data_IF_158453732371
#
_entry.id   IF_158453732371
#
_cell.length_a   1.000
_cell.length_b   1.000
_cell.length_c   1.000
_cell.angle_alpha   90.00
_cell.angle_beta   90.00
_cell.angle_gamma   90.00
#
_symmetry.space_group_name_H-M   'P 1'
#
loop_
_entity.id
_entity.type
_entity.pdbx_description
1 polymer ?
#
# COMPACT_ATOMS: atom_id res chain seq x y z
N UNK A 1 -2.77 -6.42 27.98
CA UNK A 1 -2.12 -7.33 27.45
C UNK A 1 -0.82 -7.86 27.65
N UNK A 2 0.22 -6.91 27.47
CA UNK A 2 1.64 -6.69 28.00
C UNK A 2 2.01 -6.65 29.37
N UNK A 3 0.85 -6.29 30.16
CA UNK A 3 0.99 -6.51 31.27
C UNK A 3 0.51 -7.70 31.75
N UNK A 4 0.21 -8.68 31.34
CA UNK A 4 -0.26 -10.23 31.59
C UNK A 4 0.77 -11.01 30.92
N UNK A 5 1.44 -11.04 29.74
CA UNK A 5 2.58 -11.76 29.30
C UNK A 5 3.67 -10.40 28.70
N UNK A 6 4.52 -10.59 29.38
CA UNK A 6 5.46 -9.12 29.15
C UNK A 6 6.75 -9.23 27.79
N UNK A 7 6.57 -10.84 27.96
CA UNK A 7 6.97 -11.09 26.34
C UNK A 7 6.14 -11.23 24.92
N UNK A 8 5.19 -10.44 25.23
CA UNK A 8 4.28 -10.25 23.90
C UNK A 8 5.36 -9.21 23.28
N UNK A 9 5.00 -9.84 21.97
CA UNK A 9 5.83 -9.00 20.83
C UNK A 9 4.45 -8.49 19.98
N UNK A 10 4.70 -7.19 20.39
CA UNK A 10 3.80 -6.37 18.87
C UNK A 10 4.25 -5.70 17.93
N UNK A 11 4.48 -6.51 16.63
CA UNK A 11 4.26 -6.12 14.99
C UNK A 11 3.71 -5.04 14.80
N UNK A 12 4.10 -3.97 14.36
CA UNK A 12 3.28 -2.62 13.74
C UNK A 12 3.21 -3.30 11.93
N UNK A 13 2.81 -2.49 11.40
CA UNK A 13 2.68 -2.57 10.43
C UNK A 13 3.54 -1.55 9.49
N UNK A 14 4.68 -1.82 8.88
CA UNK A 14 5.74 -1.50 8.37
C UNK A 14 5.44 -0.27 7.54
N UNK A 15 4.73 -0.47 6.64
CA UNK A 15 3.56 0.72 5.23
C UNK A 15 3.10 1.60 6.21
N UNK A 16 2.36 1.04 7.48
CA UNK A 16 1.62 2.51 7.95
C UNK A 16 2.39 3.11 8.87
N UNK A 17 3.55 2.47 9.72
CA UNK A 17 4.96 3.45 10.68
C UNK A 17 5.51 4.45 9.38
N UNK A 18 5.75 4.31 7.99
CA UNK A 18 5.62 5.05 7.14
C UNK A 18 5.19 5.78 6.99
N UNK A 19 3.84 5.62 6.85
CA UNK A 19 2.47 6.67 5.79
C UNK A 19 2.87 7.77 7.83
N UNK A 20 2.75 7.21 8.76
CA UNK A 20 2.58 8.26 9.89
C UNK A 20 3.75 8.86 9.86
N UNK A 21 4.87 8.55 10.08
CA UNK A 21 6.16 9.51 10.03
C UNK A 21 6.22 10.59 9.12
N UNK A 22 5.95 10.39 8.13
CA UNK A 22 5.50 11.27 7.07
C UNK A 22 4.64 12.26 7.08
N UNK A 23 3.41 11.58 7.51
CA UNK A 23 1.94 12.71 7.98
C UNK A 23 2.42 13.29 8.91
N UNK A 24 3.02 13.41 9.55
CA UNK A 24 3.92 13.62 11.75
C UNK A 24 4.89 14.81 11.21
N UNK A 25 5.41 14.67 10.40
CA UNK A 25 6.57 15.19 9.84
C UNK A 25 6.04 17.16 8.83
N UNK A 26 5.28 16.22 7.86
CA UNK A 26 4.38 17.33 6.96
C UNK A 26 3.41 18.66 7.57
N UNK A 27 3.23 17.87 8.63
CA UNK A 27 2.61 19.19 9.78
C UNK A 27 3.40 20.08 10.23
N UNK A 28 4.57 19.84 10.45
CA UNK A 28 5.78 20.75 11.07
C UNK A 28 6.49 21.75 10.21
N UNK A 29 5.96 21.11 8.76
CA UNK A 29 6.97 22.16 7.57
C UNK A 29 6.03 23.10 6.92
N UNK A 30 6.07 24.05 7.29
CA UNK A 30 4.70 25.37 6.63
C UNK A 30 4.55 25.34 5.12
N UNK A 31 5.65 24.78 4.00
CA UNK A 31 5.65 25.31 2.99
C UNK A 31 4.79 23.80 2.47
N UNK A 32 5.30 22.63 3.23
CA UNK A 32 4.51 21.20 2.66
C UNK A 32 2.65 21.26 3.22
N UNK A 33 2.74 21.80 4.25
CA UNK A 33 1.09 22.41 4.85
C UNK A 33 0.43 22.91 3.69
N UNK A 34 0.91 24.07 3.35
CA UNK A 34 0.48 24.70 1.98
C UNK A 34 0.35 24.31 0.95
N UNK A 35 1.29 23.49 0.77
CA UNK A 35 1.10 22.49 -0.77
C UNK A 35 -0.08 22.24 -0.43
N UNK A 36 -0.52 20.74 0.89
CA UNK A 36 -1.28 20.12 1.31
C UNK A 36 -2.99 20.89 1.19
N UNK A 37 -2.84 21.74 1.84
CA UNK A 37 -3.95 22.48 1.94
C UNK A 37 -4.56 22.79 0.08
N UNK A 38 -3.66 23.18 -0.27
CA UNK A 38 -3.69 24.11 -1.80
C UNK A 38 -4.35 22.56 -2.74
N UNK A 39 -3.60 21.73 -2.91
CA UNK A 39 -3.95 20.49 -3.45
C UNK A 39 -5.28 19.96 -3.22
N UNK A 40 -5.66 19.68 -1.66
CA UNK A 40 -7.24 19.51 -1.43
C UNK A 40 -8.34 20.37 -1.38
N UNK A 41 -7.76 21.93 -1.67
CA UNK A 41 -8.63 23.02 -2.11
C UNK A 41 -9.38 22.85 -3.44
N UNK A 42 -7.95 22.89 -4.17
CA UNK A 42 -8.17 22.82 -6.00
C UNK A 42 -8.82 21.23 -6.06
N UNK A 43 -8.98 19.83 -5.49
CA UNK A 43 -9.33 19.09 -5.81
C UNK A 43 -11.17 19.35 -5.41
N UNK A 44 -11.11 19.97 -4.05
CA UNK A 44 -12.92 20.44 -3.50
C UNK A 44 -13.32 21.12 -4.94
N UNK A 45 -12.71 22.25 -5.44
CA UNK A 45 -13.52 23.23 -6.22
C UNK A 45 -13.67 22.50 -7.55
N UNK A 46 -12.85 21.45 -7.66
CA UNK A 46 -13.32 20.30 -9.46
C UNK A 46 -14.37 19.26 -8.80
N UNK A 47 -14.12 18.87 -7.61
CA UNK A 47 -14.84 17.59 -6.93
C UNK A 47 -16.44 18.35 -6.86
N UNK A 48 -16.49 19.47 -6.32
CA UNK A 48 -18.07 19.95 -5.91
C UNK A 48 -18.82 20.54 -6.55
N UNK A 49 -18.01 20.72 -7.82
CA UNK A 49 -18.56 21.78 -9.07
C UNK A 49 -18.84 20.76 -10.33
N UNK A 50 -20.09 20.21 -10.85
CA UNK A 50 -19.72 19.77 -11.90
C UNK A 50 -19.56 20.25 -12.95
N UNK A 51 -20.20 21.69 -13.33
CA UNK A 51 -19.91 22.86 -14.03
C UNK A 51 -18.32 22.83 -14.07
N UNK A 52 -17.52 23.35 -13.27
CA UNK A 52 -16.10 23.62 -13.16
C UNK A 52 -15.24 22.40 -13.77
N UNK A 53 -16.50 20.87 -13.33
CA UNK A 53 -15.23 19.68 -13.88
C UNK A 53 -15.52 19.47 -15.13
N UNK A 54 -16.80 19.56 -15.87
CA UNK A 54 -17.00 20.05 -16.88
C UNK A 54 -16.22 21.10 -18.13
N UNK A 55 -16.53 22.25 -17.47
CA UNK A 55 -15.60 22.89 -18.32
C UNK A 55 -14.09 23.00 -18.36
N UNK A 56 -13.28 22.63 -17.21
CA UNK A 56 -11.97 22.09 -17.42
C UNK A 56 -11.68 20.78 -18.31
N UNK A 57 -12.98 20.12 -18.34
CA UNK A 57 -12.24 18.54 -19.48
C UNK A 57 -12.42 19.34 -20.99
N UNK A 58 -13.53 20.44 -21.29
CA UNK A 58 -13.25 20.77 -22.62
C UNK A 58 -11.75 21.64 -22.43
N UNK A 59 -11.32 22.11 -21.13
CA UNK A 59 -9.97 22.99 -21.92
C UNK A 59 -9.34 22.08 -21.99
N UNK A 60 -9.04 20.78 -21.03
CA UNK A 60 -8.21 19.98 -21.46
C UNK A 60 -8.19 19.37 -22.69
N UNK A 61 -9.46 18.67 -23.53
CA UNK A 61 -10.07 18.37 -24.29
C UNK A 61 -9.20 19.28 -25.87
N UNK A 62 -8.92 20.79 -25.73
CA UNK A 62 -9.06 21.73 -26.15
C UNK A 62 -7.38 21.64 -26.96
N UNK A 63 -6.66 21.18 -25.35
CA UNK A 63 -4.98 21.89 -25.34
C UNK A 63 -4.27 20.45 -25.22
N UNK A 64 -5.38 19.24 -25.81
CA UNK A 64 -4.84 17.51 -25.98
C UNK A 64 -4.33 17.20 -24.60
N UNK A 65 -4.65 17.43 -23.41
CA UNK A 65 -4.47 17.22 -21.98
C UNK A 65 -5.28 15.75 -21.76
N UNK A 66 -4.50 14.67 -21.45
CA UNK A 66 -5.28 13.13 -21.17
C UNK A 66 -5.22 13.71 -19.33
N UNK A 67 -4.17 14.28 -18.68
CA UNK A 67 -4.34 13.72 -16.90
C UNK A 67 -4.54 14.94 -16.77
N UNK A 68 -5.72 15.56 -16.32
CA UNK A 68 -5.71 16.75 -15.69
C UNK A 68 -7.19 17.13 -14.05
N UNK A 69 -7.50 16.02 -14.46
CA UNK A 69 -8.16 15.74 -13.21
C UNK A 69 -7.81 16.19 -11.85
N UNK A 70 -7.98 16.80 -11.00
CA UNK A 70 -6.81 16.83 -9.44
C UNK A 70 -7.89 15.87 -8.67
N UNK A 71 -6.82 15.45 -7.78
CA UNK A 71 -7.57 14.16 -6.95
C UNK A 71 -7.27 14.36 -5.79
N UNK A 72 -8.07 13.81 -4.83
CA UNK A 72 -7.64 14.14 -3.56
C UNK A 72 -6.75 13.80 -2.48
N UNK A 73 -6.16 14.49 -1.38
CA UNK A 73 -4.86 14.09 -0.95
C UNK A 73 -4.99 14.05 0.58
N UNK A 74 -3.84 13.33 1.10
CA UNK A 74 -4.42 13.12 2.67
C UNK A 74 -4.53 11.86 2.85
N UNK A 75 -5.30 11.49 4.16
CA UNK A 75 -5.56 10.17 4.73
C UNK A 75 -4.82 9.64 5.16
N UNK A 76 -4.72 7.96 5.21
CA UNK A 76 -4.00 6.80 5.84
C UNK A 76 -2.80 6.71 4.71
N UNK A 77 -2.74 6.83 3.24
CA UNK A 77 -2.19 6.77 2.26
C UNK A 77 -1.82 7.99 1.45
N UNK A 78 -1.14 9.12 2.77
CA UNK A 78 -0.66 10.32 2.41
C UNK A 78 0.33 10.24 0.87
N UNK A 79 1.45 9.53 1.15
CA UNK A 79 2.40 9.22 -0.14
C UNK A 79 1.70 9.04 -1.20
N UNK A 80 1.02 7.91 -1.40
CA UNK A 80 0.67 7.87 -3.09
C UNK A 80 -0.66 9.10 -3.28
N UNK A 81 -1.21 8.96 -2.27
CA UNK A 81 -2.57 10.27 -2.41
C UNK A 81 -1.82 11.52 -3.11
N UNK A 82 -0.51 11.59 -2.38
CA UNK A 82 0.48 12.94 -2.91
C UNK A 82 0.68 13.09 -4.09
N UNK A 83 1.32 11.83 -4.09
CA UNK A 83 2.16 11.97 -5.19
C UNK A 83 0.83 11.72 -6.29
N UNK A 84 -0.04 11.04 -6.48
CA UNK A 84 -0.43 10.90 -7.60
C UNK A 84 -1.82 11.91 -7.58
N UNK A 85 -1.74 13.25 -7.13
CA UNK A 85 -2.30 14.48 -6.51
C UNK A 85 -1.35 15.94 -7.66
N UNK A 86 0.05 15.74 -7.09
CA UNK A 86 0.74 16.24 -7.75
C UNK A 86 1.02 15.71 -9.35
N UNK A 87 1.10 14.31 -9.37
CA UNK A 87 1.19 14.32 -10.86
C UNK A 87 0.43 14.87 -12.24
N UNK A 88 -1.04 14.42 -11.70
CA UNK A 88 -2.56 14.82 -11.89
C UNK A 88 -2.20 16.49 -12.41
N UNK A 89 -1.73 17.38 -11.00
CA UNK A 89 -1.58 18.55 -11.13
C UNK A 89 -0.98 19.08 -12.39
N UNK A 90 0.34 18.51 -12.51
CA UNK A 90 1.32 19.14 -12.86
C UNK A 90 1.12 18.95 -14.36
N UNK A 91 0.57 17.43 -14.52
CA UNK A 91 0.28 16.71 -16.10
C UNK A 91 -0.69 17.78 -16.33
N UNK A 92 -1.61 17.90 -15.52
CA UNK A 92 -2.96 18.74 -15.95
C UNK A 92 -2.79 20.55 -16.41
N UNK A 93 -1.71 21.25 -15.79
CA UNK A 93 -1.11 22.56 -15.83
C UNK A 93 -2.11 23.51 -16.74
N UNK A 94 -1.50 22.89 -18.01
CA UNK A 94 -2.00 23.80 -18.93
C UNK A 94 -3.57 24.15 -18.76
N UNK A 95 -4.06 23.31 -19.00
CA UNK A 95 -5.84 23.09 -18.87
C UNK A 95 -6.26 23.90 -17.53
N UNK A 96 -5.58 23.28 -16.47
CA UNK A 96 -6.34 23.91 -15.08
C UNK A 96 -5.93 25.76 -15.03
N UNK A 97 -4.66 26.32 -14.92
CA UNK A 97 -4.22 27.40 -15.49
C UNK A 97 -5.29 28.07 -16.77
N UNK A 98 -5.60 27.67 -17.66
CA UNK A 98 -6.03 28.09 -18.18
C UNK A 98 -7.86 28.62 -17.87
N UNK A 99 -8.55 27.39 -17.62
CA UNK A 99 -9.82 27.26 -17.22
C UNK A 99 -9.91 28.14 -15.97
N UNK A 100 -8.95 28.38 -14.97
CA UNK A 100 -9.00 29.26 -13.79
C UNK A 100 -8.85 30.53 -14.31
N UNK A 101 -7.89 31.03 -15.69
CA UNK A 101 -7.76 32.71 -16.02
C UNK A 101 -9.20 32.71 -16.33
N UNK A 102 -10.04 31.78 -17.26
CA UNK A 102 -11.18 31.87 -18.16
C UNK A 102 -12.61 32.22 -16.88
N UNK A 103 -12.31 31.85 -15.89
CA UNK A 103 -13.56 31.61 -14.97
C UNK A 103 -13.31 33.12 -13.90
N UNK A 104 -11.97 33.98 -14.14
CA UNK A 104 -11.52 35.36 -13.49
C UNK A 104 -11.96 35.98 -14.52
N UNK A 105 -12.13 35.89 -15.89
CA UNK A 105 -12.59 36.87 -16.50
C UNK A 105 -14.19 36.89 -17.10
N UNK A 106 -14.97 35.66 -17.19
CA UNK A 106 -16.03 35.47 -17.37
C UNK A 106 -17.13 36.46 -16.32
N UNK A 107 -17.96 37.10 -16.85
CA UNK A 107 -18.84 38.39 -15.98
C UNK A 107 -19.82 37.42 -15.33
N UNK A 108 -20.36 36.21 -16.07
CA UNK A 108 -21.14 35.26 -15.16
C UNK A 108 -20.97 34.45 -14.27
N UNK A 109 -19.72 34.44 -13.90
CA UNK A 109 -19.41 33.44 -12.65
C UNK A 109 -19.26 34.29 -11.70
N UNK A 110 -19.59 33.13 -10.46
CA UNK A 110 -19.59 34.25 -9.31
C UNK A 110 -18.59 34.41 -8.20
N UNK A 111 -18.76 35.49 -7.91
CA UNK A 111 -17.99 36.16 -6.48
C UNK A 111 -16.77 35.16 -6.11
N UNK A 112 -17.92 33.95 -5.35
CA UNK A 112 -16.83 33.07 -4.65
C UNK A 112 -15.90 32.47 -5.67
N UNK A 113 -16.31 31.94 -6.55
CA UNK A 113 -15.95 31.06 -7.78
C UNK A 113 -14.64 32.20 -8.42
N UNK A 114 -14.91 33.06 -8.48
CA UNK A 114 -13.81 34.30 -8.48
C UNK A 114 -12.58 34.27 -7.78
N UNK A 115 -13.39 34.38 -6.79
CA UNK A 115 -11.85 34.64 -5.36
C UNK A 115 -11.34 33.13 -5.27
N UNK A 116 -12.12 32.61 -4.93
CA UNK A 116 -11.02 30.86 -5.34
C UNK A 116 -9.94 30.66 -6.33
N UNK A 117 -10.57 31.32 -7.44
CA UNK A 117 -9.74 31.03 -8.77
C UNK A 117 -8.26 31.87 -9.10
N UNK A 118 -8.86 32.95 -8.36
CA UNK A 118 -7.88 33.87 -8.15
C UNK A 118 -6.52 33.99 -7.16
N UNK A 119 -7.33 32.85 -5.88
CA UNK A 119 -6.42 32.36 -4.77
C UNK A 119 -5.76 31.33 -5.43
N UNK A 120 -5.88 30.58 -6.09
CA UNK A 120 -5.28 29.13 -6.88
C UNK A 120 -4.49 29.97 -8.12
N UNK A 121 -4.50 30.90 -8.86
CA UNK A 121 -3.92 31.32 -9.73
C UNK A 121 -2.25 31.85 -9.31
N UNK A 122 -2.85 32.76 -7.91
CA UNK A 122 -1.70 33.25 -6.87
C UNK A 122 -0.47 32.35 -6.66
N UNK A 123 -1.06 31.36 -6.34
CA UNK A 123 -0.13 29.85 -6.31
C UNK A 123 0.56 29.32 -7.53
N UNK A 124 -0.01 28.73 -8.17
CA UNK A 124 0.25 28.36 -9.54
C UNK A 124 0.63 28.89 -10.77
N UNK A 125 1.13 30.56 -10.60
CA UNK A 125 2.12 31.72 -11.01
C UNK A 125 2.80 32.07 -10.62
N UNK A 126 3.20 31.08 -9.23
CA UNK A 126 4.12 31.57 -8.44
C UNK A 126 5.50 30.37 -8.68
N UNK A 127 6.57 30.78 -8.89
CA UNK A 127 7.78 30.70 -9.10
C UNK A 127 7.99 29.88 -7.69
N UNK A 128 8.36 30.15 -6.93
CA UNK A 128 9.09 29.39 -5.47
C UNK A 128 7.59 28.36 -4.90
N UNK A 129 6.80 28.03 -5.12
CA UNK A 129 5.74 27.63 -4.83
C UNK A 129 5.47 26.53 -6.13
N UNK A 130 5.94 26.71 -7.01
CA UNK A 130 6.18 25.58 -8.45
C UNK A 130 6.95 24.97 -8.19
N UNK A 131 8.24 25.51 -8.22
CA UNK A 131 9.24 24.60 -7.62
C UNK A 131 9.41 23.88 -6.73
N UNK A 132 8.64 24.38 -5.69
CA UNK A 132 8.36 23.35 -4.04
C UNK A 132 7.38 22.01 -4.58
N UNK A 133 6.34 22.45 -5.82
CA UNK A 133 5.66 21.09 -6.12
C UNK A 133 6.36 20.12 -6.95
N UNK A 134 7.29 20.54 -7.34
CA UNK A 134 8.21 19.67 -8.08
C UNK A 134 9.38 19.21 -7.31
N UNK A 135 10.01 19.78 -6.20
CA UNK A 135 10.86 19.25 -5.06
C UNK A 135 9.80 18.45 -4.23
N UNK A 136 8.45 18.16 -4.36
CA UNK A 136 7.93 17.78 -3.79
C UNK A 136 7.33 16.05 -4.35
N UNK A 137 6.98 16.27 -5.86
CA UNK A 137 7.64 14.81 -6.45
C UNK A 137 8.58 14.30 -6.79
N UNK A 138 9.97 14.39 -6.55
CA UNK A 138 11.11 14.05 -5.91
C UNK A 138 10.90 13.41 -4.92
N UNK A 139 10.55 14.43 -4.11
CA UNK A 139 10.75 13.70 -2.29
C UNK A 139 9.67 12.02 -2.19
N UNK A 140 8.48 12.74 -2.84
CA UNK A 140 7.13 11.43 -2.86
C UNK A 140 7.77 10.33 -3.59
N UNK A 141 8.50 10.38 -5.15
CA UNK A 141 8.95 9.49 -5.80
C UNK A 141 9.80 8.62 -4.98
N UNK A 142 11.04 9.26 -3.88
CA UNK A 142 11.69 8.71 -3.30
C UNK A 142 10.73 7.81 -2.15
N UNK A 143 10.13 8.67 -1.51
CA UNK A 143 9.32 7.62 -0.61
C UNK A 143 7.94 6.38 -0.96
N UNK A 144 7.80 7.11 -2.00
CA UNK A 144 6.54 5.69 -2.68
C UNK A 144 7.42 4.65 -3.37
N UNK A 145 8.68 4.38 -3.40
CA UNK A 145 9.46 3.49 -3.37
C UNK A 145 9.34 2.61 -2.59
N UNK A 146 10.08 3.03 -1.39
CA UNK A 146 10.02 2.65 0.04
C UNK A 146 8.36 2.27 0.41
N UNK A 147 7.35 3.04 0.18
CA UNK A 147 5.96 2.25 0.90
C UNK A 147 5.67 1.47 -0.26
N UNK A 148 6.08 0.88 -1.50
CA UNK A 148 5.82 -0.30 -1.98
C UNK A 148 6.90 -1.25 -2.14
N UNK A 149 7.84 -1.26 -1.25
CA UNK A 149 8.44 -2.49 -0.98
C UNK A 149 8.42 -2.52 0.26
N UNK A 150 7.82 -1.83 1.59
CA UNK A 150 7.18 -2.22 2.46
C UNK A 150 5.47 -2.79 2.72
N UNK A 151 5.41 -3.05 0.99
CA UNK A 151 3.43 -3.30 0.77
C UNK A 151 3.93 -4.68 0.20
N UNK A 152 5.06 -5.10 -0.13
CA UNK A 152 5.11 -6.78 -0.66
C UNK A 152 5.57 -7.76 -0.12
N UNK A 153 4.44 -8.74 -0.43
CA UNK A 153 4.31 -9.67 0.09
C UNK A 153 5.72 -11.04 0.65
N UNK A 154 6.96 -10.48 -0.07
CA UNK A 154 8.54 -11.62 -0.05
C UNK A 154 8.81 -9.85 0.75
N UNK A 155 8.60 -9.44 1.19
CA UNK A 155 9.24 -8.07 2.16
C UNK A 155 9.80 -9.17 3.36
N UNK A 156 11.52 -8.92 3.25
CA UNK A 156 12.15 -9.41 4.35
C UNK A 156 12.71 -8.57 5.47
N UNK A 157 12.04 -8.29 6.92
CA UNK A 157 12.34 -7.95 7.81
C UNK A 157 13.58 -7.43 8.00
N UNK A 158 15.17 -8.41 7.92
CA UNK A 158 16.34 -8.17 8.33
C UNK A 158 16.38 -6.99 6.91
N UNK A 159 16.30 -6.79 6.05
CA UNK A 159 16.82 -6.09 5.03
C UNK A 159 16.25 -4.21 5.38
N UNK A 160 15.02 -4.70 6.14
CA UNK A 160 14.12 -2.95 5.90
C UNK A 160 15.32 -2.17 6.57
N UNK A 161 15.98 -2.07 7.56
CA UNK A 161 16.99 -1.00 8.15
C UNK A 161 17.81 -0.84 6.93
N UNK A 162 18.93 -1.43 6.17
CA UNK A 162 19.35 -1.30 4.58
C UNK A 162 18.03 -0.28 3.77
N UNK A 163 17.28 -0.72 3.91
CA UNK A 163 16.33 -0.12 2.93
C UNK A 163 15.59 1.22 3.16
N UNK A 164 15.78 1.58 4.54
CA UNK A 164 15.23 2.99 5.33
C UNK A 164 16.85 3.76 4.88
N UNK A 165 17.84 2.93 5.22
CA UNK A 165 19.16 4.23 5.57
C UNK A 165 19.20 4.90 3.61
N UNK A 166 19.33 3.53 2.76
CA UNK A 166 19.03 4.16 1.56
C UNK A 166 18.26 4.93 1.19
N UNK A 167 17.03 4.95 1.67
CA UNK A 167 16.02 5.97 1.09
C UNK A 167 16.47 7.60 2.07
N UNK A 168 16.62 7.36 3.43
CA UNK A 168 16.99 8.27 4.09
C UNK A 168 18.80 9.32 3.36
N UNK A 169 19.69 8.47 3.26
CA UNK A 169 20.83 8.77 2.28
C UNK A 169 20.11 9.46 0.93
N UNK A 170 18.99 9.02 0.10
CA UNK A 170 18.64 8.96 -1.16
C UNK A 170 17.60 11.16 -0.48
N UNK A 171 17.19 11.16 0.47
CA UNK A 171 16.64 12.21 0.42
C UNK A 171 17.32 13.05 0.85
N UNK A 172 18.53 12.94 1.83
CA UNK A 172 19.59 13.90 2.05
C UNK A 172 20.37 14.91 0.89
N UNK A 173 20.53 13.32 0.05
CA UNK A 173 21.42 14.20 -1.31
C UNK A 173 20.49 15.09 -2.16
N UNK A 174 18.56 15.34 -1.97
CA UNK A 174 18.20 16.45 -2.46
C UNK A 174 18.59 17.58 -1.85
N UNK A 175 19.26 17.84 -0.82
CA UNK A 175 19.87 19.00 0.14
C UNK A 175 20.60 19.28 -0.82
N UNK A 176 21.53 18.60 -0.89
CA UNK A 176 22.83 19.08 -2.10
C UNK A 176 22.92 18.93 -3.83
N UNK A 177 21.72 17.86 -4.19
CA UNK A 177 21.63 17.86 -6.01
C UNK A 177 19.95 17.69 -5.76
N UNK A 178 19.87 18.64 -7.31
CA UNK A 178 18.49 18.76 -7.22
C UNK A 178 17.96 17.76 -7.84
N UNK A 179 16.47 17.30 -7.29
CA UNK A 179 15.86 16.49 -8.04
C UNK A 179 15.33 16.52 -9.59
N UNK A 180 15.26 15.01 -10.06
CA UNK A 180 14.78 15.38 -11.83
C UNK A 180 13.76 16.22 -12.15
N UNK A 181 12.44 16.33 -11.33
CA UNK A 181 11.58 17.17 -11.21
C UNK A 181 11.78 18.59 -11.28
N UNK A 182 12.45 18.86 -10.31
CA UNK A 182 12.88 19.81 -10.14
C UNK A 182 13.45 20.74 -11.29
N UNK A 183 14.64 19.93 -11.35
CA UNK A 183 15.70 20.20 -12.60
C UNK A 183 14.93 20.63 -14.18
N UNK A 184 14.05 19.94 -14.16
CA UNK A 184 12.98 19.63 -15.29
C UNK A 184 12.43 21.31 -15.69
N UNK A 185 11.55 21.22 -14.11
CA UNK A 185 10.96 22.60 -14.01
C UNK A 185 12.02 23.61 -14.57
N UNK A 186 13.29 23.96 -13.75
CA UNK A 186 13.71 25.08 -13.99
C UNK A 186 14.45 25.14 -15.23
N UNK A 187 14.65 24.07 -15.80
CA UNK A 187 15.14 24.35 -17.36
C UNK A 187 13.80 24.98 -17.91
N UNK A 188 12.68 24.26 -17.88
CA UNK A 188 11.58 24.73 -18.84
C UNK A 188 10.86 26.34 -18.40
N UNK A 189 11.24 26.67 -16.92
CA UNK A 189 11.15 27.91 -16.57
C UNK A 189 11.81 28.66 -16.50
N UNK A 190 13.18 29.27 -17.58
CA UNK A 190 14.51 30.11 -17.79
C UNK A 190 14.10 31.57 -18.01
N UNK A 191 12.64 31.01 -18.90
CA UNK A 191 12.53 32.24 -19.24
C UNK A 191 11.62 32.90 -18.66
N UNK A 192 11.29 32.94 -17.50
CA UNK A 192 10.59 33.68 -16.60
C UNK A 192 8.57 32.91 -17.38
N UNK A 193 8.66 32.00 -17.63
CA UNK A 193 7.02 31.85 -18.06
C UNK A 193 7.04 29.57 -17.66
N UNK A 194 5.72 29.39 -17.19
CA UNK A 194 5.38 27.98 -17.57
C UNK A 194 4.44 27.69 -18.16
N UNK A 195 4.76 26.85 -19.63
CA UNK A 195 3.60 26.79 -20.50
C UNK A 195 2.86 27.76 -20.91
N UNK A 196 3.48 28.77 -21.21
CA UNK A 196 3.07 30.04 -21.83
C UNK A 196 2.62 31.12 -20.72
N UNK A 197 2.87 30.80 -19.07
CA UNK A 197 1.76 31.98 -18.09
C UNK A 197 3.36 32.39 -17.92
N UNK A 198 3.32 33.45 -17.47
CA UNK A 198 4.29 34.90 -16.93
C UNK A 198 4.06 33.69 -15.47
N UNK A 199 5.40 33.64 -14.73
CA UNK A 199 5.51 32.69 -13.33
C UNK A 199 6.18 33.80 -12.61
N UNK A 200 6.11 34.29 -11.26
CA UNK A 200 6.79 35.54 -10.66
C UNK A 200 6.89 35.10 -8.99
N UNK A 201 8.17 35.81 -8.75
CA UNK A 201 8.93 35.30 -7.93
C UNK A 201 10.03 35.07 -7.55
N UNK A 202 10.92 34.87 -7.33
CA UNK A 202 12.43 34.33 -6.72
C UNK A 202 12.27 32.54 -6.72
N UNK A 203 13.59 32.13 -6.82
CA UNK A 203 13.45 30.63 -7.01
C UNK A 203 13.40 30.05 -5.87
N UNK A 204 12.97 28.59 -5.75
CA UNK A 204 12.49 27.91 -4.51
C UNK A 204 13.40 28.38 -3.27
N UNK A 205 13.05 28.41 -2.11
CA UNK A 205 14.34 28.76 -1.76
C UNK A 205 14.24 27.49 -0.53
N UNK A 206 15.38 27.13 -0.87
CA UNK A 206 16.76 26.17 -0.48
C UNK A 206 16.85 25.85 1.18
N UNK A 207 16.20 26.41 1.97
CA UNK A 207 16.38 26.76 3.24
C UNK A 207 15.00 25.77 3.76
N UNK A 208 13.70 26.10 2.68
CA UNK A 208 12.25 25.20 2.98
C UNK A 208 12.43 23.78 2.03
N UNK A 209 13.57 23.38 1.18
CA UNK A 209 13.48 22.36 0.67
C UNK A 209 14.52 21.39 1.79
N UNK A 210 15.34 21.92 2.51
CA UNK A 210 16.27 21.24 3.43
C UNK A 210 15.53 21.02 4.72
N UNK A 211 14.68 21.96 5.35
CA UNK A 211 13.66 21.57 6.48
C UNK A 211 12.58 20.19 6.03
N UNK A 212 12.30 20.44 4.86
CA UNK A 212 11.12 19.67 4.79
C UNK A 212 11.89 17.73 4.25
N UNK A 213 13.46 17.98 4.24
CA UNK A 213 14.05 16.58 3.98
C UNK A 213 13.95 16.46 5.48
N UNK A 214 14.88 17.02 5.97
CA UNK A 214 15.27 17.08 8.00
C UNK A 214 14.05 16.39 8.37
N UNK A 215 13.05 17.09 8.11
CA UNK A 215 11.55 16.92 9.19
C UNK A 215 10.99 15.06 8.80
N UNK A 216 11.24 15.22 7.21
CA UNK A 216 10.91 13.58 6.95
C UNK A 216 12.41 12.79 7.38
N UNK A 217 13.56 12.90 7.37
CA UNK A 217 14.48 12.05 7.62
C UNK A 217 14.28 12.04 9.16
N UNK A 218 14.23 12.63 9.91
CA UNK A 218 14.77 12.51 11.19
C UNK A 218 12.83 11.73 11.58
N UNK A 219 11.92 12.09 11.10
CA UNK A 219 10.92 11.38 11.27
C UNK A 219 10.76 9.72 11.49
N UNK A 220 11.66 9.19 10.14
CA UNK A 220 11.44 8.18 9.64
C UNK A 220 12.60 7.72 10.57
N UNK A 221 13.55 7.91 11.33
CA UNK A 221 14.78 7.41 11.67
C UNK A 221 14.49 6.85 13.30
N UNK A 222 13.43 8.47 13.66
CA UNK A 222 12.79 7.95 15.09
C UNK A 222 11.84 6.47 14.74
N UNK A 223 11.05 6.77 13.99
CA UNK A 223 9.88 5.62 14.08
C UNK A 223 10.38 4.47 13.20
N UNK A 224 11.11 4.34 12.77
CA UNK A 224 11.99 2.89 12.17
C UNK A 224 12.52 2.00 13.28
N UNK A 225 12.66 2.64 14.42
CA UNK A 225 13.69 1.80 15.41
C UNK A 225 12.66 0.42 15.75
N UNK A 226 13.47 -0.87 14.92
CA UNK A 226 12.40 -2.53 15.13
C UNK A 226 13.28 -2.61 16.37
N UNK A 227 12.24 -3.45 17.15
CA UNK A 227 12.26 -4.41 18.36
C UNK A 227 13.75 -5.34 17.64
N UNK A 228 14.92 -5.56 18.64
CA UNK A 228 16.27 -6.04 17.79
C UNK A 228 15.56 -7.97 17.91
N UNK A 229 14.74 -8.04 18.86
CA UNK A 229 14.08 -9.54 18.78
C UNK A 229 13.55 -9.71 17.63
N UNK A 230 12.61 -8.70 17.25
CA UNK A 230 11.83 -9.27 15.79
C UNK A 230 12.76 -9.16 14.73
N UNK A 231 13.85 -8.58 14.56
CA UNK A 231 14.95 -8.72 13.75
C UNK A 231 16.23 -9.78 13.93
N UNK A 232 16.31 -10.34 14.90
CA UNK A 232 16.38 -11.43 15.25
C UNK A 232 16.08 -13.03 14.66
N UNK A 233 14.66 -12.91 15.33
CA UNK A 233 14.18 -13.98 14.72
C UNK A 233 13.75 -13.79 13.11
N UNK A 234 13.49 -13.22 12.99
CA UNK A 234 13.38 -12.83 11.26
C UNK A 234 14.44 -12.88 10.42
N UNK A 235 16.16 -12.89 10.62
CA UNK A 235 17.17 -13.04 10.74
C UNK A 235 17.55 -14.83 10.84
N UNK A 236 17.19 -15.49 11.60
CA UNK A 236 16.89 -16.56 12.22
C UNK A 236 16.10 -17.56 10.99
N UNK A 237 15.10 -17.06 10.81
CA UNK A 237 13.77 -18.22 10.33
C UNK A 237 13.83 -17.75 8.53
N UNK A 238 14.44 -17.07 8.34
CA UNK A 238 13.93 -16.92 6.61
C UNK A 238 15.75 -17.13 5.78
N UNK A 239 15.67 -18.38 5.36
CA UNK A 239 16.89 -18.75 4.85
C UNK A 239 17.21 -18.05 3.14
N UNK A 240 16.29 -16.91 2.75
CA UNK A 240 16.67 -16.59 2.20
C UNK A 240 17.64 -15.18 2.38
N UNK A 241 17.50 -15.18 3.68
CA UNK A 241 18.48 -13.91 4.06
C UNK A 241 19.63 -14.81 4.52
N UNK A 242 20.16 -15.98 4.86
CA UNK A 242 21.14 -16.75 4.70
C UNK A 242 22.21 -16.31 3.75
N UNK A 243 23.32 -16.81 4.35
CA UNK A 243 24.58 -16.51 3.25
C UNK A 243 24.98 -17.24 2.52
N UNK A 244 25.08 -16.79 1.70
CA UNK A 244 24.93 -18.04 0.09
C UNK A 244 26.20 -19.22 0.70
N UNK A 245 27.35 -19.08 1.17
CA UNK A 245 28.08 -19.74 2.07
C UNK A 245 28.13 -19.91 3.19
N UNK A 246 28.09 -20.56 3.89
CA UNK A 246 28.14 -21.22 4.95
C UNK A 246 29.22 -20.46 6.13
N UNK A 247 29.00 -19.13 6.88
CA UNK A 247 29.56 -18.53 8.17
C UNK A 247 29.50 -18.59 8.74
N UNK A 248 30.57 -19.05 9.86
CA UNK A 248 31.03 -19.76 11.40
C UNK A 248 29.91 -19.34 11.91
N UNK A 249 29.90 -17.86 12.41
CA UNK A 249 29.18 -17.60 13.23
C UNK A 249 28.14 -16.87 12.77
N UNK A 250 27.32 -16.62 11.66
CA UNK A 250 26.31 -16.69 11.26
C UNK A 250 25.18 -16.95 12.04
N UNK A 251 24.16 -16.10 12.97
CA UNK A 251 23.25 -16.51 13.46
C UNK A 251 22.97 -16.49 14.67
N UNK A 252 24.54 -16.94 15.31
CA UNK A 252 24.67 -16.99 16.75
C UNK A 252 24.30 -16.11 17.68
N UNK A 253 24.99 -14.71 17.33
CA UNK A 253 24.13 -13.89 18.19
C UNK A 253 22.89 -13.35 18.45
N UNK A 254 22.37 -14.16 17.11
CA UNK A 254 20.74 -13.53 17.36
C UNK A 254 19.85 -14.55 18.14
N UNK A 255 20.48 -15.72 17.95
CA UNK A 255 19.96 -17.02 18.59
C UNK A 255 20.50 -16.77 20.45
N UNK A 256 21.54 -16.31 20.53
CA UNK A 256 21.56 -16.28 22.34
C UNK A 256 20.71 -15.28 22.52
N UNK A 257 20.73 -13.59 22.34
CA UNK A 257 19.80 -12.74 22.70
C UNK A 257 18.05 -13.52 22.16
N UNK A 258 17.68 -14.20 21.47
CA UNK A 258 16.72 -14.67 21.67
C UNK A 258 16.26 -15.95 22.49
N UNK A 259 17.50 -16.37 23.09
CA UNK A 259 17.31 -17.25 24.30
C UNK A 259 16.97 -16.80 25.37
N UNK A 260 17.83 -15.46 25.47
CA UNK A 260 17.71 -14.48 26.42
C UNK A 260 16.69 -13.82 26.96
N UNK A 261 16.07 -13.56 25.87
CA UNK A 261 14.61 -13.19 25.74
C UNK A 261 13.71 -13.76 26.06
N UNK A 262 13.51 -15.19 26.10
CA UNK A 262 12.41 -16.20 25.61
C UNK A 262 12.61 -16.87 26.97
N UNK A 263 13.73 -17.57 27.15
CA UNK A 263 14.19 -18.11 28.70
C UNK A 263 12.98 -18.40 29.54
N UNK A 264 12.03 -17.41 30.06
CA UNK A 264 11.09 -17.34 31.03
C UNK A 264 9.89 -18.62 30.37
N UNK A 265 10.15 -18.30 29.06
CA UNK A 265 8.61 -19.36 28.42
C UNK A 265 9.06 -20.22 27.70
N UNK A 266 10.09 -20.40 27.56
CA UNK A 266 11.04 -21.83 26.88
C UNK A 266 11.39 -22.97 28.19
N UNK A 267 11.41 -21.91 29.84
CA UNK A 267 12.42 -22.95 30.42
C UNK A 267 10.58 -23.56 31.03
N UNK A 268 9.75 -22.69 30.93
CA UNK A 268 8.43 -22.82 31.65
C UNK A 268 7.57 -23.92 30.19
N UNK A 269 7.66 -24.31 30.08
CA UNK A 269 7.80 -25.22 28.81
C UNK A 269 8.34 -26.69 28.63
N UNK A 270 9.68 -26.44 30.13
CA UNK A 270 10.34 -27.93 29.88
C UNK A 270 11.64 -27.93 29.04
N UNK A 271 12.14 -27.08 27.74
CA UNK A 271 13.43 -26.51 27.58
C UNK A 271 14.21 -26.08 27.47
N UNK A 272 15.31 -27.17 27.90
CA UNK A 272 16.84 -26.56 28.14
C UNK A 272 17.41 -25.81 27.05
N UNK A 273 17.40 -24.63 27.85
CA UNK A 273 18.16 -23.23 26.87
C UNK A 273 19.65 -22.99 27.16
N UNK A 274 20.16 -23.94 27.14
CA UNK A 274 21.64 -24.03 27.88
C UNK A 274 21.97 -24.81 26.36
N UNK A 275 20.99 -26.04 26.01
CA UNK A 275 21.22 -26.48 24.39
C UNK A 275 21.02 -26.43 23.37
N UNK A 276 20.19 -24.67 23.39
CA UNK A 276 19.86 -24.32 22.21
C UNK A 276 20.60 -23.51 21.40
N UNK A 277 22.22 -23.12 21.54
CA UNK A 277 23.20 -22.82 21.08
C UNK A 277 24.04 -23.85 20.81
N UNK A 278 24.72 -24.96 20.88
CA UNK A 278 24.84 -26.20 20.50
C UNK A 278 23.98 -26.87 19.53
N UNK A 279 22.88 -26.79 19.71
CA UNK A 279 22.27 -27.74 18.56
C UNK A 279 21.63 -26.55 17.48
N UNK A 280 21.80 -25.35 17.06
CA UNK A 280 21.97 -24.19 16.71
C UNK A 280 22.84 -23.98 15.50
N UNK A 281 24.11 -24.50 16.12
CA UNK A 281 25.54 -25.17 15.28
C UNK A 281 25.22 -26.47 14.68
N UNK A 282 25.05 -27.50 15.08
CA UNK A 282 24.72 -28.81 14.21
C UNK A 282 23.83 -28.65 13.34
N UNK A 283 22.73 -27.82 13.14
CA UNK A 283 21.50 -27.75 12.36
C UNK A 283 21.97 -26.66 11.44
N UNK A 284 22.25 -25.42 11.74
CA UNK A 284 23.40 -24.57 10.89
C UNK A 284 23.65 -25.38 9.59
N UNK A 285 24.73 -26.51 10.15
CA UNK A 285 25.76 -26.72 9.60
C UNK A 285 25.05 -28.07 8.23
N UNK A 286 24.33 -28.64 9.16
CA UNK A 286 23.07 -29.57 8.55
C UNK A 286 22.34 -28.90 7.03
N UNK A 287 21.70 -28.01 7.82
CA UNK A 287 21.10 -27.05 6.39
C UNK A 287 22.05 -26.71 5.07
N UNK A 288 23.00 -26.38 5.61
CA UNK A 288 24.26 -26.24 4.48
C UNK A 288 24.37 -27.49 3.70
N UNK A 289 24.31 -28.23 4.38
CA UNK A 289 25.39 -29.65 4.09
C UNK A 289 23.83 -29.77 3.24
N UNK A 290 22.87 -30.24 3.67
CA UNK A 290 21.71 -30.59 2.89
C UNK A 290 21.10 -30.13 1.45
N UNK A 291 21.15 -28.99 1.67
CA UNK A 291 20.52 -28.14 0.78
C UNK A 291 21.21 -26.92 0.46
N UNK A 292 21.75 -27.11 -1.04
CA UNK A 292 22.53 -26.40 -1.65
C UNK A 292 21.87 -26.03 -2.71
N UNK A 293 21.68 -24.70 -2.77
CA UNK A 293 22.05 -23.44 -2.06
C UNK A 293 20.94 -23.52 -0.82
N UNK A 294 21.25 -22.93 0.34
CA UNK A 294 20.67 -22.78 1.47
C UNK A 294 19.07 -22.72 1.87
N UNK A 295 19.01 -21.52 1.19
CA UNK A 295 17.57 -20.85 0.37
C UNK A 295 16.64 -21.65 -0.14
N UNK A 296 16.68 -22.66 -0.23
CA UNK A 296 16.18 -23.97 -0.69
C UNK A 296 15.64 -24.71 0.58
N UNK A 297 16.16 -24.28 2.02
CA UNK A 297 15.53 -25.26 2.67
C UNK A 297 14.31 -24.77 3.29
N UNK A 298 13.85 -25.13 4.15
CA UNK A 298 12.59 -24.93 4.76
C UNK A 298 12.39 -25.56 6.34
N UNK A 299 12.11 -24.74 7.41
CA UNK A 299 12.25 -24.81 8.62
C UNK A 299 10.91 -26.48 8.91
N UNK A 300 9.88 -26.66 7.97
CA UNK A 300 9.51 -28.42 8.07
C UNK A 300 10.15 -29.04 7.64
N UNK A 301 11.17 -28.80 6.26
CA UNK A 301 11.85 -29.73 6.02
C UNK A 301 13.04 -30.14 6.85
N UNK A 302 14.13 -29.19 7.96
CA UNK A 302 14.78 -29.40 8.45
C UNK A 302 13.81 -30.19 9.84
N UNK A 303 12.86 -30.21 9.93
CA UNK A 303 11.90 -30.34 11.61
C UNK A 303 11.48 -32.12 11.22
N UNK A 304 11.43 -32.72 10.68
CA UNK A 304 11.61 -33.90 9.94
C UNK A 304 12.01 -34.55 9.87
N UNK A 305 13.92 -34.02 9.31
CA UNK A 305 15.30 -34.90 9.79
C UNK A 305 16.03 -35.06 11.40
N UNK A 306 16.03 -33.82 12.54
CA UNK A 306 16.58 -33.16 13.23
C UNK A 306 15.90 -32.75 14.30
N UNK A 307 14.32 -32.72 14.10
CA UNK A 307 13.84 -32.62 15.63
C UNK A 307 14.03 -33.21 16.81
N UNK A 308 14.18 -34.72 16.48
CA UNK A 308 14.23 -35.51 17.66
C UNK A 308 15.85 -35.24 18.07
N UNK A 309 16.73 -34.48 17.50
CA UNK A 309 18.18 -34.32 17.76
C UNK A 309 18.47 -33.15 18.60
N UNK A 310 17.13 -32.04 18.04
CA UNK A 310 17.94 -30.50 18.69
C UNK A 310 16.21 -30.28 18.74
N UNK A 311 15.68 -31.09 19.52
CA UNK A 311 14.42 -30.53 20.26
C UNK A 311 14.17 -29.12 21.34
N UNK A 312 15.85 -28.53 21.26
CA UNK A 312 15.26 -27.45 22.02
C UNK A 312 15.80 -26.17 21.21
N UNK A 313 15.92 -25.91 19.96
CA UNK A 313 15.87 -25.19 19.16
C UNK A 313 14.31 -25.47 18.29
N UNK A 314 14.13 -26.38 18.20
CA UNK A 314 12.68 -26.01 17.30
C UNK A 314 11.70 -25.61 18.34
N UNK A 315 11.63 -25.92 19.91
CA UNK A 315 11.06 -25.18 20.56
C UNK A 315 11.38 -23.50 20.59
N UNK A 316 12.54 -23.47 20.78
CA UNK A 316 12.34 -21.91 20.11
C UNK A 316 11.71 -21.23 18.25
N UNK A 317 12.51 -22.31 17.45
CA UNK A 317 11.93 -21.94 15.90
C UNK A 317 10.44 -21.88 15.97
N UNK A 318 9.63 -22.51 16.65
CA UNK A 318 8.01 -23.16 16.95
C UNK A 318 7.64 -21.83 17.40
N UNK A 319 8.46 -21.03 18.68
CA UNK A 319 7.97 -19.59 19.29
C UNK A 319 7.91 -18.68 18.51
N UNK A 320 9.32 -18.58 17.70
CA UNK A 320 9.35 -17.18 16.57
C UNK A 320 9.11 -17.24 15.37
N UNK A 321 8.89 -18.67 14.89
CA UNK A 321 7.68 -18.90 13.95
C UNK A 321 6.37 -18.15 14.33
N UNK A 322 5.78 -17.99 15.30
CA UNK A 322 4.29 -17.73 15.77
C UNK A 322 4.34 -15.72 15.58
N UNK A 323 5.36 -15.11 15.48
CA UNK A 323 5.98 -13.75 15.58
C UNK A 323 5.20 -13.40 13.95
N UNK A 324 4.61 -12.84 13.57
CA UNK A 324 4.39 -12.19 12.07
C UNK A 324 5.70 -11.29 11.49
N UNK A 325 5.94 -11.91 10.57
CA UNK A 325 7.40 -11.45 10.24
C UNK A 325 7.03 -9.86 9.72
N UNK A 326 5.79 -9.79 9.26
CA UNK A 326 5.43 -8.49 8.84
C UNK A 326 3.79 -8.22 8.73
N UNK A 327 2.74 -7.51 8.92
CA UNK A 327 1.39 -7.47 9.20
C UNK A 327 0.57 -6.77 7.70
N UNK A 328 1.75 -6.89 6.74
CA UNK A 328 1.11 -6.70 5.05
C UNK A 328 -0.23 -7.43 4.89
N UNK A 329 0.01 -8.75 5.38
CA UNK A 329 -1.58 -9.44 5.21
C UNK A 329 -3.11 -8.98 6.30
N UNK A 330 -2.48 -8.37 7.33
CA UNK A 330 -4.09 -7.52 7.95
C UNK A 330 -4.34 -6.63 7.00
N UNK A 331 -3.39 -5.98 6.14
CA UNK A 331 -3.48 -4.58 5.29
C UNK A 331 -4.02 -5.03 3.90
N UNK A 332 -4.00 -6.50 3.50
CA UNK A 332 -4.81 -7.04 2.50
C UNK A 332 -6.37 -7.64 2.92
N UNK A 333 -6.16 -8.10 3.88
CA UNK A 333 -7.08 -8.62 4.77
C UNK A 333 -8.45 -7.64 4.66
N UNK A 334 -7.73 -6.46 5.26
CA UNK A 334 -8.38 -4.83 5.46
C UNK A 334 -9.21 -4.29 4.20
N UNK A 335 -8.20 -4.55 3.07
CA UNK A 335 -8.46 -4.39 1.13
C UNK A 335 -9.71 -4.91 1.06
N UNK A 336 -9.47 -6.36 1.93
CA UNK A 336 -10.60 -7.39 0.76
C UNK A 336 -12.13 -7.23 1.80
N UNK A 337 -11.90 -7.02 2.87
CA UNK A 337 -12.81 -6.59 3.78
C UNK A 337 -13.80 -5.43 3.57
N UNK A 338 -12.88 -4.56 2.75
CA UNK A 338 -13.85 -2.93 2.66
C UNK A 338 -14.39 -3.71 1.29
N UNK A 339 -13.37 -4.76 0.08
CA UNK A 339 -14.80 -5.19 -0.59
C UNK A 339 -15.57 -6.08 -0.37
N UNK A 340 -15.46 -6.71 0.31
CA UNK A 340 -16.81 -7.36 0.94
C UNK A 340 -17.96 -6.50 2.00
N UNK A 341 -17.67 -5.77 2.63
CA UNK A 341 -18.66 -5.25 3.34
C UNK A 341 -18.57 -3.55 3.07
N UNK A 342 -19.32 -3.68 1.92
CA UNK A 342 -20.17 -2.29 1.58
C UNK A 342 -21.31 -1.69 1.78
N UNK A 343 -21.69 -0.91 1.43
CA UNK A 343 -23.05 0.55 2.34
C UNK A 343 -23.66 -0.96 1.99
N UNK A 344 -23.91 -1.47 0.98
CA UNK A 344 -25.44 -2.61 0.60
C UNK A 344 -25.08 -3.61 1.22
N UNK A 345 -23.92 -4.23 1.89
CA UNK A 345 -23.45 -5.53 2.36
C UNK A 345 -22.82 -5.43 3.84
N UNK A 346 -23.19 -4.58 4.69
CA UNK A 346 -22.50 -4.07 5.39
C UNK A 346 -23.48 -5.16 6.56
N UNK A 347 -24.13 -5.86 7.08
CA UNK A 347 -25.09 -6.91 7.80
C UNK A 347 -24.66 -8.27 7.77
N UNK A 348 -23.41 -8.57 6.68
CA UNK A 348 -23.19 -10.07 7.08
C UNK A 348 -22.95 -10.33 8.60
N UNK A 349 -23.24 -11.85 8.84
CA UNK A 349 -22.47 -12.56 9.82
C UNK A 349 -21.29 -12.74 10.23
N UNK A 350 -20.37 -12.34 11.15
CA UNK A 350 -19.44 -13.19 11.70
C UNK A 350 -18.57 -14.26 10.75
N UNK A 351 -19.27 -15.42 10.67
CA UNK A 351 -18.84 -16.46 9.90
C UNK A 351 -18.64 -16.51 8.53
N UNK A 352 -20.04 -15.62 7.98
CA UNK A 352 -20.29 -15.75 6.63
C UNK A 352 -18.84 -14.70 6.25
N UNK A 353 -19.07 -13.59 6.84
CA UNK A 353 -17.57 -12.38 6.61
C UNK A 353 -15.98 -13.12 6.58
N UNK A 354 -16.09 -14.62 7.89
CA UNK A 354 -14.53 -14.78 7.93
C UNK A 354 -14.69 -15.89 6.58
N UNK A 355 -16.08 -16.72 6.03
CA UNK A 355 -15.65 -18.04 4.85
C UNK A 355 -15.36 -16.82 3.80
N UNK A 356 -16.01 -16.18 3.96
CA UNK A 356 -15.70 -15.43 2.61
C UNK A 356 -14.21 -14.56 2.13
N UNK A 357 -13.49 -14.25 3.39
CA UNK A 357 -12.37 -13.52 3.43
C UNK A 357 -11.35 -14.59 3.40
N UNK A 358 -11.82 -15.79 3.95
CA UNK A 358 -10.70 -17.09 3.87
C UNK A 358 -10.44 -17.22 2.41
N UNK A 359 -12.00 -17.28 1.55
CA UNK A 359 -11.71 -17.47 0.12
C UNK A 359 -11.05 -16.24 -0.56
N UNK A 360 -10.98 -15.37 -0.45
CA UNK A 360 -10.60 -14.17 -0.97
C UNK A 360 -9.17 -13.90 -0.81
N UNK A 361 -8.51 -14.72 0.55
CA UNK A 361 -7.33 -14.35 0.91
C UNK A 361 -6.45 -15.49 0.56
N UNK A 362 -7.23 -17.08 0.90
CA UNK A 362 -6.64 -18.20 0.60
C UNK A 362 -6.77 -18.78 -0.21
N UNK A 363 -7.56 -18.57 -1.13
CA UNK A 363 -8.19 -19.06 -2.54
C UNK A 363 -7.63 -19.10 -3.37
N UNK A 364 -7.48 -20.00 -5.03
CA UNK A 364 -6.28 -20.01 -5.56
C UNK A 364 -7.00 -19.03 -6.84
N UNK A 365 -6.17 -18.65 -7.94
CA UNK A 365 -6.43 -17.65 -8.51
C UNK A 365 -8.28 -17.78 -9.56
N UNK A 366 -8.41 -16.91 -9.76
CA UNK A 366 -9.99 -17.01 -10.79
C UNK A 366 -9.57 -18.36 -12.00
N UNK A 367 -8.59 -17.54 -12.66
CA UNK A 367 -7.72 -18.74 -13.70
C UNK A 367 -7.02 -19.99 -13.29
N UNK A 368 -7.15 -20.32 -12.12
CA UNK A 368 -6.69 -22.06 -11.66
C UNK A 368 -7.75 -21.83 -10.63
N UNK A 369 -9.26 -21.39 -10.38
CA UNK A 369 -10.04 -22.18 -9.55
C UNK A 369 -10.82 -23.23 -10.75
N UNK A 370 -10.73 -24.50 -10.18
CA UNK A 370 -12.10 -25.45 -10.59
C UNK A 370 -13.39 -25.08 -9.79
N UNK A 371 -14.57 -25.08 -10.79
CA UNK A 371 -16.09 -25.04 -9.86
C UNK A 371 -15.94 -25.98 -9.81
N UNK A 372 -15.87 -27.34 -10.23
CA UNK A 372 -16.67 -28.62 -10.41
C UNK A 372 -16.71 -29.08 -9.05
N UNK A 373 -15.70 -29.38 -7.92
CA UNK A 373 -15.96 -29.69 -6.73
C UNK A 373 -16.93 -29.54 -5.96
N UNK A 374 -17.25 -27.81 -6.09
CA UNK A 374 -18.29 -26.94 -5.70
C UNK A 374 -19.37 -27.25 -5.87
N UNK A 375 -19.90 -27.22 -7.19
CA UNK A 375 -21.29 -27.91 -8.16
C UNK A 375 -20.70 -29.08 -7.66
N UNK A 376 -20.31 -29.94 -7.69
CA UNK A 376 -20.89 -31.40 -7.16
C UNK A 376 -21.41 -31.69 -5.44
N UNK A 377 -20.24 -30.67 -5.08
CA UNK A 377 -21.08 -30.38 -3.69
C UNK A 377 -22.08 -29.74 -3.62
N UNK A 378 -22.68 -28.58 -4.14
CA UNK A 378 -23.82 -28.00 -4.24
C UNK A 378 -25.13 -28.59 -4.65
N UNK A 379 -24.93 -29.55 -5.29
CA UNK A 379 -25.94 -30.59 -6.35
C UNK A 379 -26.07 -31.61 -5.11
N UNK A 380 -25.15 -32.38 -4.53
CA UNK A 380 -25.46 -33.22 -3.43
C UNK A 380 -26.35 -33.03 -2.37
N UNK A 381 -25.58 -31.64 -1.55
CA UNK A 381 -26.13 -31.56 -0.41
C UNK A 381 -27.72 -30.46 -0.46
N UNK A 382 -27.47 -29.71 -1.40
CA UNK A 382 -28.62 -28.99 -1.63
C UNK A 382 -30.25 -30.33 -1.74
N UNK A 383 -30.79 -30.46 -0.38
CA UNK A 383 -32.00 -30.66 0.06
C UNK A 383 -32.69 -29.37 0.10
N UNK A 384 -32.96 -29.02 -1.15
CA UNK A 384 -33.50 -27.76 -1.59
C UNK A 384 -35.30 -27.96 -0.67
N UNK A 385 -35.24 -27.25 0.32
CA UNK A 385 -36.33 -26.54 1.21
C UNK A 385 -37.80 -26.67 0.03
N UNK A 386 -38.20 -27.34 -0.70
CA UNK A 386 -39.14 -26.73 -1.73
C UNK A 386 -40.32 -25.45 -1.31
N UNK A 387 -39.80 -24.46 -1.23
CA UNK A 387 -40.66 -23.37 -0.85
C UNK A 387 -42.38 -23.74 -0.78
N UNK A 388 -42.99 -23.83 0.28
CA UNK A 388 -44.28 -24.58 0.09
C UNK A 388 -45.12 -23.67 -0.90
N UNK A 389 -44.86 -22.20 -1.02
CA UNK A 389 -45.79 -21.57 -1.46
C UNK A 389 -44.99 -20.97 -3.49
N UNK A 390 -44.07 -21.40 -3.71
CA UNK A 390 -44.02 -21.47 -5.27
C UNK A 390 -44.46 -23.14 -6.14
N UNK A 391 -45.57 -22.10 -6.96
CA UNK A 391 -45.69 -23.64 -7.87
C UNK A 391 -44.56 -24.09 -8.93
N UNK A 392 -44.86 -24.94 -9.40
CA UNK A 392 -43.62 -25.36 -10.08
C UNK A 392 -44.26 -25.14 -11.41
N UNK A 393 -43.13 -24.05 -12.31
CA UNK A 393 -43.25 -23.52 -13.72
C UNK A 393 -43.72 -24.59 -14.32
N UNK A 394 -45.21 -24.35 -14.64
CA UNK A 394 -45.56 -25.19 -15.86
C UNK A 394 -45.30 -26.06 -17.00
N UNK A 395 -45.54 -27.01 -17.27
CA UNK A 395 -44.98 -27.65 -18.41
C UNK A 395 -44.65 -26.69 -19.62
N UNK A 396 -43.72 -26.28 -20.50
CA UNK A 396 -42.99 -25.84 -21.29
C UNK A 396 -43.85 -26.08 -22.70
N UNK A 397 -44.51 -26.19 -22.94
CA UNK A 397 -45.33 -26.52 -24.24
C UNK A 397 -44.60 -26.06 -25.55
N UNK A 398 -44.22 -26.82 -26.26
CA UNK A 398 -42.89 -27.50 -27.34
C UNK A 398 -43.46 -26.44 -28.29
N UNK A 399 -43.08 -25.80 -28.89
CA UNK A 399 -42.93 -24.58 -30.02
C UNK A 399 -43.35 -25.12 -31.24
N UNK A 400 -43.92 -26.47 -31.24
CA UNK A 400 -44.54 -27.06 -32.35
C UNK A 400 -46.38 -27.18 -32.58
N UNK A 401 -46.85 -26.30 -31.89
CA UNK A 401 -48.74 -26.21 -31.78
C UNK A 401 -48.66 -24.99 -32.27
N UNK A 402 -47.96 -24.09 -32.26
CA UNK A 402 -48.33 -21.99 -32.29
C UNK A 402 -48.23 -21.49 -33.73
N UNK A 403 -48.67 -22.75 -34.36
CA UNK A 403 -48.49 -22.63 -36.16
C UNK A 403 -49.08 -22.98 -36.90
N UNK A 404 -50.32 -23.91 -36.51
CA UNK A 404 -51.77 -24.14 -36.79
C UNK A 404 -53.01 -23.23 -36.57
N UNK A 405 -52.53 -22.85 -35.77
CA UNK A 405 -53.87 -21.71 -35.45
C UNK A 405 -54.23 -20.06 -36.17
N UNK A 406 -53.23 -20.17 -37.05
CA UNK A 406 -52.70 -18.96 -38.18
C UNK A 406 -53.42 -19.07 -39.13
N UNK A 407 -53.58 -20.54 -40.17
CA UNK A 407 -54.38 -20.77 -41.47
C UNK A 407 -55.76 -21.17 -41.71
N UNK A 408 -56.46 -20.75 -40.74
CA UNK A 408 -57.91 -21.32 -41.14
C UNK A 408 -58.96 -19.98 -40.95
N UNK A 409 -58.43 -18.97 -40.80
CA UNK A 409 -59.89 -17.52 -40.96
C UNK A 409 -59.78 -16.88 -42.23
N UNK A 410 -59.43 -17.94 -43.58
CA UNK A 410 -59.36 -16.35 -44.83
C UNK A 410 -60.21 -17.03 -46.24
N UNK A 411 -61.27 -17.67 -45.91
CA UNK A 411 -61.55 -17.89 -47.37
C UNK A 411 -63.39 -18.49 -47.10
N UNK A 412 -64.09 -17.63 -47.85
CA UNK A 412 -65.37 -17.41 -48.15
C UNK A 412 -66.73 -17.26 -47.96
N UNK A 413 -67.58 -15.96 -48.76
CA UNK A 413 -68.53 -15.23 -48.55
C UNK A 413 -69.36 -14.21 -48.07
#
# INVERSE_FOLDING_TARGET
MKEHQPKLQTVHCIAHRLELAIKQASKNVPMVCKMDQFLINIFLFYHNSTLNRGLLRRTAEALGVTRFIPTRTGGTRWIGHTQNALTNLLSGYPAIVQHLLEIKEHNQTSNDSKGKSAGFLKLLLSRPFLGFLHFMVDVTNILGRLSRTFQRMDMNLPEMPKLVKDTVTSLDKLKSQQGPALRQFQRAATDGTFHGHKIEGEPINKAECDLAVTSITEAINIRFDIDAIQLAAAKVINFKSWPIEAERDFGDAEIAELVDYFSPVLEKAGTNTNSIEMEWSSVKESAYTDYKPVYNASWEQLGVKYRVDAENLFSLVDLILTIPAHSVECERGFSQMKRVKTDWRNQLTSTALTSTLRILMEGPSIKEFDPLPAIIFWNSVAKRVRRPFQPPYGKRTPAVEAEKEIVESDDGE
#
